data_IF_657716647247
#
_entry.id   IF_657716647247
#
_cell.length_a   1.000
_cell.length_b   1.000
_cell.length_c   1.000
_cell.angle_alpha   90.00
_cell.angle_beta   90.00
_cell.angle_gamma   90.00
#
_symmetry.space_group_name_H-M   'P 1'
#
loop_
_entity.id
_entity.type
_entity.pdbx_description
1 polymer ?
#
# COMPACT_ATOMS: atom_id res chain seq x y z
N UNK A 1 5.09 -44.90 -0.67
CA UNK A 1 5.19 -44.16 -2.25
C UNK A 1 5.42 -42.46 -1.98
N UNK A 2 6.05 -41.42 -2.15
CA UNK A 2 6.57 -40.64 -1.80
C UNK A 2 5.49 -39.80 -3.39
N UNK A 3 5.00 -39.28 -2.38
CA UNK A 3 4.04 -37.98 -3.31
C UNK A 3 5.25 -36.55 -3.58
N UNK A 4 5.33 -37.14 -4.90
CA UNK A 4 6.41 -35.97 -5.83
C UNK A 4 5.67 -34.90 -5.98
N UNK A 5 5.54 -33.64 -5.17
CA UNK A 5 5.10 -32.87 -5.89
C UNK A 5 5.91 -31.73 -6.70
N UNK A 6 5.12 -32.00 -7.85
CA UNK A 6 5.51 -31.49 -9.08
C UNK A 6 5.17 -29.86 -8.85
N UNK A 7 6.05 -29.37 -8.35
CA UNK A 7 6.06 -27.38 -8.52
C UNK A 7 6.48 -27.06 -10.52
N UNK A 8 5.63 -27.43 -10.46
CA UNK A 8 5.41 -27.46 -12.56
C UNK A 8 5.83 -26.16 -12.61
N UNK A 9 7.14 -25.57 -12.84
CA UNK A 9 7.98 -24.06 -13.05
C UNK A 9 7.48 -23.03 -12.58
N UNK A 10 7.02 -22.68 -10.97
CA UNK A 10 6.71 -21.78 -10.02
C UNK A 10 7.96 -21.20 -9.20
N UNK A 11 8.72 -20.10 -9.34
CA UNK A 11 9.27 -20.27 -8.05
C UNK A 11 9.02 -19.98 -6.71
N UNK A 12 8.04 -20.03 -6.75
CA UNK A 12 7.01 -20.25 -4.94
C UNK A 12 5.89 -19.71 -5.10
N UNK A 13 5.33 -19.72 -3.78
CA UNK A 13 3.76 -19.10 -4.28
C UNK A 13 4.03 -18.12 -2.59
N UNK A 14 3.35 -16.57 -3.16
CA UNK A 14 3.45 -15.60 -2.38
C UNK A 14 1.95 -15.43 -1.75
N UNK A 15 1.59 -15.36 -0.56
CA UNK A 15 0.60 -15.11 0.48
C UNK A 15 -0.20 -13.50 0.63
N UNK A 16 -0.84 -12.99 -0.37
CA UNK A 16 -0.90 -11.51 -0.20
C UNK A 16 -2.42 -11.43 0.54
N UNK A 17 -2.34 -10.60 1.83
CA UNK A 17 -3.75 -10.40 2.53
C UNK A 17 -4.09 -8.79 1.92
N UNK A 18 -5.49 -8.83 1.14
CA UNK A 18 -6.00 -8.06 0.99
C UNK A 18 -7.20 -7.35 2.25
N UNK A 19 -6.40 -6.62 2.56
CA UNK A 19 -7.34 -5.89 4.57
C UNK A 19 -8.24 -5.60 4.48
N UNK A 20 -9.33 -5.56 4.95
CA UNK A 20 -10.80 -4.83 4.45
C UNK A 20 -11.51 -4.17 3.22
N UNK A 21 -11.30 -5.46 1.99
CA UNK A 21 -11.03 -4.59 1.05
C UNK A 21 -13.04 -4.35 1.23
N UNK A 22 -13.81 -4.94 1.75
CA UNK A 22 -14.99 -4.79 2.25
C UNK A 22 -16.08 -3.36 2.29
N UNK A 23 -14.92 -3.11 2.79
CA UNK A 23 -15.33 -1.51 3.68
C UNK A 23 -14.28 -0.58 3.33
N UNK A 24 -13.07 -0.96 2.96
CA UNK A 24 -11.71 0.03 2.94
C UNK A 24 -11.50 0.13 1.06
N UNK A 25 -12.54 0.14 0.56
CA UNK A 25 -11.81 -0.06 -1.26
C UNK A 25 -12.61 1.16 -2.14
N UNK A 26 -12.73 2.40 -1.49
CA UNK A 26 -13.46 3.97 -2.06
C UNK A 26 -13.28 4.13 -3.15
N UNK A 27 -11.77 4.24 -3.71
CA UNK A 27 -11.62 4.53 -4.89
C UNK A 27 -10.62 3.63 -5.61
N UNK A 28 -11.35 2.40 -5.60
CA UNK A 28 -10.79 1.01 -6.08
C UNK A 28 -9.37 0.61 -5.62
N UNK A 29 -8.84 0.87 -4.55
CA UNK A 29 -7.56 0.45 -3.90
C UNK A 29 -7.85 -1.13 -4.40
N UNK A 30 -8.34 -1.98 -4.33
CA UNK A 30 -8.16 -3.46 -4.63
C UNK A 30 -7.57 -3.55 -6.19
N UNK A 31 -7.17 -2.71 -7.07
CA UNK A 31 -6.46 -2.47 -8.05
C UNK A 31 -5.23 -2.78 -7.77
N UNK A 32 -4.60 -2.23 -6.78
CA UNK A 32 -3.42 -2.37 -5.87
C UNK A 32 -2.87 -4.20 -6.01
N UNK A 33 -4.26 -5.15 -5.24
CA UNK A 33 -4.26 -6.51 -5.34
C UNK A 33 -4.00 -7.25 -6.60
N UNK A 34 -4.46 -6.70 -6.92
CA UNK A 34 -4.57 -6.99 -8.92
C UNK A 34 -3.02 -6.77 -9.11
N UNK A 35 -2.87 -5.52 -9.31
CA UNK A 35 -1.58 -5.82 -9.83
C UNK A 35 -0.43 -6.41 -9.44
N UNK A 36 -0.02 -6.61 -7.86
CA UNK A 36 0.42 -7.35 -7.45
C UNK A 36 0.53 -8.93 -7.76
N UNK A 37 -0.81 -9.11 -7.85
CA UNK A 37 -1.34 -10.30 -8.78
C UNK A 37 -0.49 -10.64 -9.43
N UNK A 38 -0.63 -9.55 -10.90
CA UNK A 38 -0.52 -9.95 -12.28
C UNK A 38 1.23 -9.91 -12.21
N UNK A 39 1.94 -9.08 -11.55
CA UNK A 39 3.46 -9.04 -11.68
C UNK A 39 3.97 -10.18 -10.84
N UNK A 40 3.52 -10.93 -10.05
CA UNK A 40 3.72 -11.89 -9.06
C UNK A 40 3.77 -12.92 -9.91
N UNK A 41 3.08 -13.31 -10.93
CA UNK A 41 2.77 -14.21 -11.85
C UNK A 41 3.72 -14.02 -13.18
N UNK A 42 3.70 -12.81 -13.40
CA UNK A 42 5.01 -12.59 -14.59
C UNK A 42 6.86 -12.86 -14.16
N UNK A 43 6.75 -12.56 -12.96
CA UNK A 43 7.83 -12.96 -12.50
C UNK A 43 7.78 -14.34 -12.01
N UNK A 44 6.73 -15.42 -12.71
CA UNK A 44 7.03 -16.81 -12.02
C UNK A 44 6.75 -16.89 -10.65
N UNK A 45 6.43 -16.33 -9.65
CA UNK A 45 5.40 -16.74 -8.20
C UNK A 45 4.14 -16.82 -8.83
N UNK A 46 3.91 -17.76 -7.70
CA UNK A 46 2.07 -18.26 -7.67
C UNK A 46 1.67 -17.16 -6.66
N UNK A 47 0.85 -16.59 -6.72
CA UNK A 47 -0.16 -15.35 -5.91
C UNK A 47 -1.25 -15.90 -5.42
N UNK A 48 -1.23 -15.78 -3.99
CA UNK A 48 -2.24 -16.85 -3.46
C UNK A 48 -3.29 -15.58 -2.31
N UNK A 49 -4.36 -14.78 -2.88
CA UNK A 49 -5.15 -13.98 -2.13
C UNK A 49 -5.74 -13.96 -1.56
N UNK A 50 -5.80 -13.29 -0.24
CA UNK A 50 -6.62 -13.71 0.88
C UNK A 50 -7.47 -12.72 1.05
N UNK A 51 -8.60 -12.08 1.15
CA UNK A 51 -9.97 -11.54 1.53
C UNK A 51 -9.56 -11.47 3.46
N UNK A 52 -9.40 -10.27 3.68
CA UNK A 52 -9.65 -10.56 5.70
C UNK A 52 -10.14 -9.19 5.99
N UNK A 53 -11.66 -9.61 5.84
CA UNK A 53 -12.36 -8.70 6.91
C UNK A 53 -12.96 -9.20 8.23
N UNK A 54 -13.74 -8.38 8.78
CA UNK A 54 -13.96 -8.41 10.67
C UNK A 54 -14.17 -9.59 10.74
N UNK A 55 -13.38 -10.55 11.49
CA UNK A 55 -13.73 -11.62 12.37
C UNK A 55 -12.99 -12.77 11.29
N UNK A 56 -13.05 -12.35 10.30
CA UNK A 56 -12.10 -13.59 9.50
C UNK A 56 -10.54 -13.82 10.24
N UNK A 57 -10.41 -14.91 10.22
CA UNK A 57 -8.87 -15.91 10.75
C UNK A 57 -7.77 -15.22 9.56
N UNK A 58 -7.01 -14.97 10.27
CA UNK A 58 -5.34 -15.03 9.75
C UNK A 58 -5.06 -16.28 8.52
N UNK A 59 -4.24 -16.05 7.36
CA UNK A 59 -3.95 -16.94 6.40
C UNK A 59 -3.26 -17.55 7.07
N UNK A 60 -2.40 -19.19 6.88
CA UNK A 60 -1.33 -19.84 7.54
C UNK A 60 0.11 -18.99 7.48
N UNK A 61 -0.21 -17.93 6.36
CA UNK A 61 0.94 -17.39 6.07
C UNK A 61 0.55 -15.90 5.60
N UNK A 62 1.44 -14.98 5.63
CA UNK A 62 1.31 -13.78 5.29
C UNK A 62 2.63 -13.02 4.89
N UNK A 63 2.53 -12.92 3.47
CA UNK A 63 4.13 -12.48 3.14
C UNK A 63 3.91 -11.22 2.79
N UNK A 64 2.53 -10.67 2.44
CA UNK A 64 2.05 -9.08 2.06
C UNK A 64 0.97 -8.72 2.45
N UNK A 65 0.71 -7.73 2.66
CA UNK A 65 -0.59 -6.91 3.72
C UNK A 65 -1.09 -5.87 2.50
N UNK A 66 -2.06 -5.40 1.86
CA UNK A 66 -2.55 -4.27 1.32
C UNK A 66 -3.87 -3.68 1.43
N UNK A 67 -4.12 -2.73 1.85
CA UNK A 67 -5.09 -1.88 2.66
C UNK A 67 -5.11 -0.49 1.52
N UNK A 68 -6.84 -0.42 1.23
CA UNK A 68 -7.00 0.76 0.78
C UNK A 68 -7.72 1.68 1.59
N UNK A 69 -8.12 2.64 1.16
CA UNK A 69 -8.89 4.17 1.62
C UNK A 69 -10.57 3.81 2.32
N UNK A 70 -10.76 4.60 3.19
CA UNK A 70 -12.45 4.47 3.44
C UNK A 70 -12.83 5.51 4.02
N UNK A 71 -14.23 6.25 3.92
CA UNK A 71 -14.46 6.73 4.97
C UNK A 71 -14.71 6.63 5.99
N UNK A 72 -14.64 7.55 7.09
CA UNK A 72 -15.25 7.64 8.36
C UNK A 72 -15.89 6.41 8.86
N UNK A 73 -17.14 6.15 8.54
CA UNK A 73 -17.60 5.28 8.37
C UNK A 73 -17.29 3.86 7.74
N UNK A 74 -16.72 3.38 7.35
CA UNK A 74 -15.57 2.82 6.88
C UNK A 74 -14.43 2.23 8.12
N UNK A 75 -14.19 3.44 8.37
CA UNK A 75 -12.97 3.17 9.37
C UNK A 75 -13.83 2.77 10.67
N UNK A 76 -14.80 3.24 10.89
CA UNK A 76 -15.39 2.95 12.77
C UNK A 76 -15.82 1.83 12.54
N UNK A 77 -16.19 1.31 11.03
CA UNK A 77 -16.87 0.03 11.56
C UNK A 77 -15.62 -1.36 11.78
N UNK A 78 -14.31 -1.04 11.30
CA UNK A 78 -13.29 -1.57 11.38
C UNK A 78 -12.51 -1.93 12.52
N UNK A 79 -12.53 -0.44 13.22
CA UNK A 79 -11.37 -0.01 14.16
C UNK A 79 -11.66 -0.94 15.16
N UNK A 80 -12.58 -2.20 15.69
CA UNK A 80 -12.61 -2.93 16.65
C UNK A 80 -11.85 -4.41 16.39
N UNK A 81 -11.86 -4.49 15.06
CA UNK A 81 -11.15 -5.89 14.63
C UNK A 81 -9.36 -5.49 14.32
N UNK A 82 -9.49 -4.37 14.14
CA UNK A 82 -8.18 -3.59 13.69
C UNK A 82 -7.53 -3.75 14.93
N UNK A 83 -8.27 -3.35 15.88
CA UNK A 83 -7.47 -3.36 17.28
C UNK A 83 -7.46 -4.68 17.61
N UNK A 84 -8.19 -5.55 17.65
CA UNK A 84 -8.12 -6.89 17.79
C UNK A 84 -6.98 -7.60 17.42
N UNK A 85 -6.02 -7.39 15.83
CA UNK A 85 -5.14 -7.33 15.20
C UNK A 85 -3.77 -6.82 15.29
N UNK A 86 -3.74 -6.04 16.33
CA UNK A 86 -3.18 -4.59 16.55
C UNK A 86 -1.48 -5.50 16.75
N UNK A 87 -1.54 -6.31 17.85
CA UNK A 87 -0.56 -7.10 17.85
C UNK A 87 0.20 -7.80 16.76
N UNK A 88 -0.45 -8.81 15.77
CA UNK A 88 -0.35 -9.60 14.89
C UNK A 88 0.58 -8.32 13.48
N UNK A 89 -0.57 -7.29 13.59
CA UNK A 89 0.10 -6.75 12.32
C UNK A 89 1.72 -5.74 12.73
N UNK A 90 1.58 -5.63 14.07
CA UNK A 90 3.06 -4.93 14.95
C UNK A 90 4.06 -5.76 14.36
N UNK A 91 3.68 -7.20 14.66
CA UNK A 91 4.64 -8.20 14.54
C UNK A 91 4.92 -8.89 12.95
N UNK A 92 4.06 -8.21 12.20
CA UNK A 92 4.05 -8.50 10.60
C UNK A 92 5.38 -7.47 10.27
N UNK A 93 4.73 -6.03 10.64
CA UNK A 93 5.32 -5.35 10.18
C UNK A 93 6.95 -5.20 11.20
N UNK A 94 7.36 -5.80 11.89
CA UNK A 94 8.63 -6.07 12.49
C UNK A 94 9.38 -7.26 11.88
N UNK A 95 8.69 -7.95 11.64
CA UNK A 95 9.24 -9.16 11.14
C UNK A 95 9.50 -9.13 9.18
N UNK A 96 9.23 -7.89 9.36
CA UNK A 96 9.51 -6.93 7.49
C UNK A 96 8.67 -7.98 6.51
N UNK A 97 7.05 -7.86 6.99
CA UNK A 97 6.35 -7.95 5.91
C UNK A 97 5.92 -6.68 5.75
N UNK A 98 6.49 -6.58 4.12
CA UNK A 98 6.12 -5.34 3.06
C UNK A 98 4.64 -5.15 3.44
N UNK A 99 4.14 -3.74 3.74
CA UNK A 99 2.80 -3.41 3.68
C UNK A 99 2.80 -2.18 3.27
N UNK A 100 1.22 -2.06 1.95
CA UNK A 100 0.84 -0.98 1.65
C UNK A 100 -0.84 -0.61 2.35
N UNK A 101 -0.55 0.78 2.88
CA UNK A 101 -1.88 1.11 3.58
C UNK A 101 -2.12 3.05 2.81
N UNK A 102 -3.16 2.68 2.23
CA UNK A 102 -3.94 4.46 1.37
C UNK A 102 -4.70 4.68 2.60
N UNK A 103 -4.71 6.02 2.59
CA UNK A 103 -6.12 6.73 2.79
C UNK A 103 -6.64 6.55 4.22
N UNK A 104 -7.58 5.77 4.62
CA UNK A 104 -8.00 5.55 5.63
C UNK A 104 -7.00 4.52 6.47
N UNK A 105 -6.96 3.74 6.11
CA UNK A 105 -5.66 2.60 6.74
C UNK A 105 -4.39 3.25 6.63
N UNK A 106 -3.95 3.82 5.96
CA UNK A 106 -2.56 5.18 6.46
C UNK A 106 -2.89 5.80 8.08
N UNK A 107 -3.65 6.75 7.94
CA UNK A 107 -4.38 6.99 8.78
C UNK A 107 -4.55 6.31 10.31
N UNK A 108 -5.47 5.00 10.29
CA UNK A 108 -5.01 4.26 11.53
C UNK A 108 -4.02 3.05 11.40
N UNK A 109 -2.66 3.12 10.41
CA UNK A 109 -1.48 3.03 11.34
C UNK A 109 -0.92 3.46 11.87
N UNK A 110 -1.12 5.34 12.29
CA UNK A 110 -0.69 5.95 12.92
C UNK A 110 -1.20 6.19 14.21
N UNK A 111 -0.57 6.53 14.69
CA UNK A 111 -1.32 6.80 16.45
C UNK A 111 -2.56 6.92 16.85
N UNK A 112 -3.03 8.61 15.71
CA UNK A 112 -4.55 8.52 16.14
C UNK A 112 -5.19 8.95 14.75
N UNK A 113 -6.54 8.83 14.64
CA UNK A 113 -7.15 9.74 13.39
C UNK A 113 -8.34 11.06 14.41
N UNK A 114 -8.29 12.18 14.18
CA UNK A 114 -9.07 12.73 14.80
C UNK A 114 -10.05 13.47 13.90
N UNK A 115 -11.18 13.23 13.83
CA UNK A 115 -11.93 13.62 13.01
C UNK A 115 -12.54 15.18 13.26
N UNK A 116 -13.28 15.71 12.40
CA UNK A 116 -13.34 17.24 11.87
C UNK A 116 -14.07 17.81 13.38
N UNK A 117 -15.25 16.35 13.58
CA UNK A 117 -16.23 16.70 15.25
C UNK A 117 -15.46 16.53 15.78
N UNK A 118 -14.34 16.69 16.30
CA UNK A 118 -13.70 16.05 16.94
C UNK A 118 -13.79 14.61 18.06
N UNK A 119 -14.17 13.71 16.98
CA UNK A 119 -14.14 12.13 17.58
C UNK A 119 -12.60 11.82 17.15
N UNK A 120 -12.66 10.97 18.22
CA UNK A 120 -10.88 10.60 18.13
C UNK A 120 -10.81 9.15 18.05
N UNK A 121 -10.18 8.47 16.89
CA UNK A 121 -9.79 7.29 16.72
C UNK A 121 -8.51 6.61 17.06
N UNK A 122 -8.34 6.09 17.56
CA UNK A 122 -6.72 5.69 17.98
C UNK A 122 -6.80 4.86 16.62
N UNK A 123 -5.39 4.72 16.53
CA UNK A 123 -4.44 3.96 15.28
C UNK A 123 -3.76 2.76 16.27
N UNK A 124 -3.21 1.79 15.54
CA UNK A 124 -2.47 0.83 15.94
C UNK A 124 -0.77 1.33 15.84
N UNK A 125 0.24 2.36 16.06
CA UNK A 125 1.08 2.74 15.99
C UNK A 125 1.86 1.94 15.14
N UNK A 126 2.40 2.01 14.03
CA UNK A 126 3.31 0.80 13.09
C UNK A 126 3.79 1.74 12.73
N UNK A 127 3.35 3.29 12.03
CA UNK A 127 3.37 4.39 11.31
C UNK A 127 3.67 5.66 12.59
N UNK A 128 4.94 6.32 13.14
CA UNK A 128 4.92 7.32 13.87
C UNK A 128 4.19 8.49 13.29
N UNK A 129 2.85 8.65 13.37
CA UNK A 129 1.86 9.87 12.61
C UNK A 129 0.60 10.20 13.57
N UNK A 130 0.38 11.51 13.42
CA UNK A 130 -1.16 11.63 13.65
C UNK A 130 -1.72 12.10 12.83
N UNK A 131 -3.35 12.01 12.90
CA UNK A 131 -4.04 12.70 11.91
C UNK A 131 -5.26 13.61 12.13
N UNK A 132 -5.09 15.18 11.82
CA UNK A 132 -6.09 15.80 11.97
C UNK A 132 -7.28 16.26 10.50
N UNK A 133 -8.55 15.91 10.82
CA UNK A 133 -9.40 16.28 9.82
C UNK A 133 -9.57 17.47 10.11
N UNK A 134 -9.58 18.02 9.00
CA UNK A 134 -9.65 19.51 8.41
C UNK A 134 -10.76 20.08 7.59
N UNK A 135 -11.60 21.23 7.60
CA UNK A 135 -12.44 22.10 6.69
C UNK A 135 -11.84 21.69 5.00
N UNK A 136 -10.65 21.81 4.72
CA UNK A 136 -10.16 21.96 3.47
C UNK A 136 -9.48 20.34 2.93
N UNK A 137 -10.05 20.12 2.17
CA UNK A 137 -10.23 18.87 1.30
C UNK A 137 -9.15 19.04 0.03
N UNK A 138 -8.02 18.25 -0.03
CA UNK A 138 -7.10 18.24 -0.85
C UNK A 138 -7.45 17.11 -1.77
N UNK A 139 -7.64 17.47 -2.78
CA UNK A 139 -8.06 16.73 -4.10
C UNK A 139 -7.49 17.16 -5.61
N UNK A 140 -7.01 16.21 -6.00
CA UNK A 140 -6.05 16.48 -6.96
C UNK A 140 -5.10 15.39 -7.46
N UNK A 141 -4.73 15.47 -8.85
CA UNK A 141 -3.64 14.85 -9.27
C UNK A 141 -2.23 15.25 -8.67
N UNK A 142 -1.32 14.43 -8.49
CA UNK A 142 0.07 14.84 -7.26
C UNK A 142 1.41 13.89 -7.77
N UNK A 143 2.43 14.77 -8.04
CA UNK A 143 3.29 14.04 -8.10
C UNK A 143 4.14 14.45 -6.81
N UNK A 144 4.54 13.54 -6.77
CA UNK A 144 5.94 13.06 -5.06
C UNK A 144 7.00 13.15 -5.87
N UNK A 145 8.03 13.10 -5.26
CA UNK A 145 9.81 13.44 -5.72
C UNK A 145 10.24 12.06 -4.26
N UNK A 146 10.54 11.13 -4.30
CA UNK A 146 11.13 9.63 -3.72
C UNK A 146 12.16 9.57 -3.79
N UNK A 147 13.08 9.10 -2.85
CA UNK A 147 14.45 8.85 -2.71
C UNK A 147 14.63 7.88 -3.10
N UNK A 148 13.51 6.66 -2.50
CA UNK A 148 13.47 5.41 -3.21
C UNK A 148 13.15 4.95 -4.37
N UNK A 149 12.13 5.43 -4.80
CA UNK A 149 11.02 5.14 -5.93
C UNK A 149 11.17 5.91 -7.16
N UNK A 150 11.72 6.95 -6.86
CA UNK A 150 11.76 8.42 -7.75
C UNK A 150 10.38 8.46 -7.95
N UNK A 151 9.90 9.22 -9.29
CA UNK A 151 9.15 10.14 -9.18
C UNK A 151 7.36 8.77 -8.69
N UNK A 152 6.75 9.47 -7.65
CA UNK A 152 5.43 8.50 -7.69
C UNK A 152 4.08 9.69 -7.95
N UNK A 153 3.30 9.05 -9.10
CA UNK A 153 2.34 9.70 -9.21
C UNK A 153 1.01 9.02 -9.07
N UNK A 154 -0.07 10.03 -8.56
CA UNK A 154 -1.59 9.39 -7.97
C UNK A 154 -2.55 10.95 -8.22
N UNK A 155 -3.19 10.22 -7.53
CA UNK A 155 -4.56 11.15 -7.08
C UNK A 155 -4.67 10.83 -5.63
N UNK A 156 -4.98 12.37 -5.21
CA UNK A 156 -5.04 12.51 -3.44
C UNK A 156 -6.31 12.55 -3.36
N UNK A 157 -7.27 12.82 -2.73
CA UNK A 157 -8.55 13.05 -2.06
C UNK A 157 -9.35 12.49 -0.25
N UNK A 158 -8.48 13.75 0.03
CA UNK A 158 -8.69 13.77 1.69
C UNK A 158 -8.78 14.94 2.08
N UNK A 159 -9.49 14.83 3.63
CA UNK A 159 -9.62 16.09 4.43
C UNK A 159 -8.40 15.53 5.59
N UNK A 160 -8.04 14.71 6.03
CA UNK A 160 -7.38 14.62 6.97
C UNK A 160 -6.10 14.61 6.71
N UNK A 161 -5.47 15.87 7.79
CA UNK A 161 -3.80 16.50 6.99
C UNK A 161 -3.24 15.54 8.42
N UNK A 162 -1.97 14.76 7.90
CA UNK A 162 -1.20 13.50 8.81
C UNK A 162 0.01 14.64 8.76
N UNK A 163 0.26 14.12 10.38
CA UNK A 163 1.42 14.68 10.84
C UNK A 163 2.97 14.21 10.83
N UNK A 164 4.08 13.38 10.55
CA UNK A 164 4.93 12.78 10.67
C UNK A 164 5.84 12.81 12.13
N UNK A 165 6.01 12.11 12.85
CA UNK A 165 6.93 12.61 13.95
C UNK A 165 8.10 12.56 13.57
N UNK A 166 9.06 13.36 14.27
CA UNK A 166 10.33 13.36 14.10
C UNK A 166 11.16 12.23 13.96
N UNK A 167 11.73 12.18 13.24
CA UNK A 167 12.59 11.15 12.52
C UNK A 167 12.00 10.37 11.42
N UNK A 168 10.83 10.10 11.36
CA UNK A 168 9.66 9.46 10.70
C UNK A 168 10.29 9.93 8.95
N UNK A 169 10.43 8.56 8.18
CA UNK A 169 10.80 9.37 6.71
C UNK A 169 9.56 9.22 5.72
N UNK A 170 9.00 10.56 5.28
CA UNK A 170 8.18 10.65 4.32
C UNK A 170 8.30 9.93 3.17
N UNK A 171 7.17 9.37 2.49
CA UNK A 171 7.13 8.45 1.50
C UNK A 171 8.57 9.56 0.26
N UNK A 172 7.69 10.17 0.30
CA UNK A 172 8.26 11.23 -0.74
C UNK A 172 8.35 12.83 0.05
N UNK A 173 8.17 13.57 -1.15
CA UNK A 173 8.03 15.17 -1.51
C UNK A 173 7.45 15.82 -2.38
N UNK A 174 6.40 16.65 -2.63
CA UNK A 174 5.65 17.65 -3.18
C UNK A 174 6.28 18.66 -3.53
N UNK A 175 6.13 19.26 -4.62
CA UNK A 175 6.09 20.69 -5.05
C UNK A 175 5.65 21.70 -4.46
N UNK A 176 4.28 21.50 -4.18
CA UNK A 176 3.22 22.75 -4.25
C UNK A 176 2.39 22.16 -2.69
N UNK A 177 2.50 23.56 -1.80
CA UNK A 177 1.82 23.61 -0.79
C UNK A 177 0.43 22.92 -1.04
N UNK A 178 -0.48 22.99 0.22
CA UNK A 178 -2.04 22.47 0.28
C UNK A 178 -1.67 21.06 -0.73
N UNK A 179 -0.87 20.31 -0.64
CA UNK A 179 -1.24 19.02 -0.96
C UNK A 179 -0.30 18.24 0.22
N UNK A 180 -0.27 17.13 -0.14
CA UNK A 180 0.41 15.81 0.57
C UNK A 180 -0.21 14.91 1.63
N UNK A 181 0.44 15.46 3.21
CA UNK A 181 0.53 15.01 4.03
C UNK A 181 -0.78 15.62 4.90
N UNK A 182 -0.20 16.91 4.66
CA UNK A 182 -0.84 18.16 5.09
C UNK A 182 -0.67 19.63 4.91
N UNK A 183 -0.51 19.51 3.32
CA UNK A 183 -0.57 21.06 2.40
C UNK A 183 0.34 21.97 3.35
N UNK A 184 1.34 21.68 4.29
CA UNK A 184 2.07 22.64 4.85
C UNK A 184 3.45 22.48 4.83
N UNK A 185 4.01 21.26 5.26
CA UNK A 185 5.56 20.52 5.07
C UNK A 185 5.90 19.90 3.85
N UNK A 186 5.32 19.98 2.54
CA UNK A 186 5.49 19.12 1.61
C UNK A 186 5.76 17.80 1.85
N UNK A 187 5.83 16.82 2.42
CA UNK A 187 5.50 15.18 2.65
C UNK A 187 4.42 14.79 2.22
N UNK A 188 4.73 13.95 1.92
CA UNK A 188 3.41 12.66 1.59
C UNK A 188 3.61 11.69 1.48
N UNK A 189 2.92 10.82 2.45
CA UNK A 189 3.20 9.85 2.70
C UNK A 189 4.22 9.33 4.31
N UNK A 190 4.18 7.78 4.35
CA UNK A 190 5.56 7.79 5.53
C UNK A 190 5.82 6.38 4.65
N UNK A 191 7.17 6.06 5.19
CA UNK A 191 7.73 4.83 5.48
C UNK A 191 8.56 4.03 6.17
N UNK A 192 8.14 3.33 6.51
CA UNK A 192 8.94 2.56 8.36
C UNK A 192 9.32 1.31 7.97
N UNK A 193 10.75 0.67 7.60
CA UNK A 193 11.03 -0.62 7.50
C UNK A 193 10.04 -0.21 5.62
N UNK A 194 9.28 -2.00 5.65
CA UNK A 194 8.18 -2.32 4.41
C UNK A 194 7.28 -1.81 4.69
N UNK A 195 6.79 -0.84 5.55
CA UNK A 195 5.48 -0.71 5.55
C UNK A 195 5.06 0.90 4.87
N UNK A 196 4.22 1.26 3.95
CA UNK A 196 3.98 2.03 3.08
C UNK A 196 2.80 3.16 3.67
N UNK A 197 2.81 4.01 3.86
CA UNK A 197 1.35 4.48 4.19
C UNK A 197 1.32 5.84 3.18
N UNK A 198 0.21 5.62 2.36
CA UNK A 198 0.28 7.21 1.58
C UNK A 198 -1.83 7.40 1.34
N UNK A 199 -1.68 9.11 1.13
CA UNK A 199 -2.92 9.44 0.47
C UNK A 199 -3.03 9.22 -1.45
N UNK A 200 -2.18 8.84 -1.81
CA UNK A 200 -2.29 8.73 -3.48
C UNK A 200 -2.88 7.58 -3.64
N UNK A 201 -4.69 7.77 -4.12
CA UNK A 201 -5.29 6.85 -4.73
C UNK A 201 -5.48 5.85 -6.07
N UNK A 202 -6.54 5.74 -6.76
CA UNK A 202 -6.84 5.55 -7.99
C UNK A 202 -5.77 4.10 -8.64
N UNK A 203 -5.91 3.14 -7.34
CA UNK A 203 -5.13 2.40 -7.70
C UNK A 203 -3.65 2.90 -8.06
N UNK A 204 -2.77 2.78 -6.68
CA UNK A 204 -1.52 3.53 -6.81
C UNK A 204 -0.45 2.50 -7.86
N UNK A 205 -0.27 1.29 -7.64
CA UNK A 205 0.92 0.87 -8.14
C UNK A 205 0.91 0.26 -9.90
N UNK A 206 -0.54 0.24 -10.46
CA UNK A 206 -0.26 -0.06 -11.52
C UNK A 206 0.54 1.29 -12.43
N UNK A 207 0.84 2.38 -11.88
CA UNK A 207 1.33 3.62 -12.40
C UNK A 207 2.50 4.33 -11.44
N UNK A 208 3.23 3.19 -10.63
CA UNK A 208 4.04 3.22 -10.10
C UNK A 208 5.06 1.70 -9.82
N UNK A 209 5.56 1.27 -10.75
CA UNK A 209 5.72 -0.17 -10.66
C UNK A 209 6.84 -0.33 -9.63
N UNK A 210 7.52 0.24 -9.69
CA UNK A 210 9.33 0.43 -8.43
C UNK A 210 8.48 -0.02 -6.89
N UNK A 211 6.98 0.49 -6.39
CA UNK A 211 6.41 0.40 -5.43
C UNK A 211 5.77 -1.03 -5.21
N UNK A 212 5.57 -1.26 -6.64
CA UNK A 212 5.01 -2.61 -6.73
C UNK A 212 5.96 -3.84 -6.60
N UNK A 213 7.14 -3.61 -7.68
CA UNK A 213 8.62 -4.48 -6.90
C UNK A 213 9.03 -4.25 -6.04
N UNK A 214 8.80 -3.06 -5.33
CA UNK A 214 10.02 -3.43 -3.85
C UNK A 214 8.80 -4.11 -3.22
N UNK A 215 7.62 -4.19 -2.82
CA UNK A 215 6.92 -5.09 -1.88
C UNK A 215 7.15 -6.73 -2.61
N UNK A 216 6.75 -6.83 -3.74
CA UNK A 216 7.24 -8.25 -4.59
C UNK A 216 8.47 -8.90 -3.57
N UNK A 217 9.56 -8.18 -3.98
CA UNK A 217 10.80 -8.77 -3.68
C UNK A 217 11.31 -8.95 -2.07
N UNK A 218 10.30 -7.66 -1.44
CA UNK A 218 10.81 -8.06 -0.22
C UNK A 218 9.86 -9.36 0.32
N UNK A 219 8.81 -9.30 0.15
CA UNK A 219 7.60 -10.65 -0.05
C UNK A 219 9.12 -12.29 -0.08
N UNK A 220 9.11 -11.87 -1.33
CA UNK A 220 9.83 -12.84 -1.51
C UNK A 220 11.16 -13.77 -1.20
N UNK A 221 11.87 -12.27 -0.82
CA UNK A 221 13.42 -11.87 -0.13
C UNK A 221 13.07 -12.78 1.41
N UNK A 222 11.54 -12.25 2.19
CA UNK A 222 11.56 -12.80 3.41
C UNK A 222 10.99 -14.14 3.59
N UNK A 223 10.40 -14.02 2.51
CA UNK A 223 9.60 -15.80 2.45
C UNK A 223 10.73 -17.05 1.96
N UNK A 224 11.67 -16.74 1.27
CA UNK A 224 13.20 -17.71 0.27
C UNK A 224 13.86 -17.30 0.59
N UNK A 225 14.32 -15.97 1.23
CA UNK A 225 16.04 -15.89 1.29
C UNK A 225 15.90 -15.24 0.76
N UNK A 226 15.76 -15.29 -1.22
CA UNK A 226 16.06 -13.99 -1.71
C UNK A 226 14.94 -14.26 -2.93
N UNK A 227 15.07 -12.83 -3.84
CA UNK A 227 13.99 -12.82 -5.02
C UNK A 227 14.64 -13.20 -6.57
N UNK A 228 14.10 -14.49 -6.75
CA UNK A 228 14.76 -15.05 -7.73
C UNK A 228 13.69 -15.61 -8.59
N UNK A 229 13.42 -14.41 -9.34
CA UNK A 229 12.45 -14.62 -10.77
C UNK A 229 12.17 -16.02 -11.57
N UNK A 230 11.21 -16.77 -11.64
CA UNK A 230 11.51 -17.51 -13.17
C UNK A 230 10.31 -17.34 -14.01
N UNK A 231 11.13 -16.16 -14.82
CA UNK A 231 10.41 -16.17 -15.87
C UNK A 231 10.49 -16.49 -17.12
N UNK A 232 9.82 -17.07 -18.28
CA UNK A 232 9.96 -17.29 -19.70
C UNK A 232 10.22 -15.52 -20.39
N UNK A 233 10.28 -15.93 -21.61
CA UNK A 233 10.59 -15.47 -22.32
C UNK A 233 9.40 -14.04 -22.90
N UNK A 234 7.87 -14.82 -22.96
CA UNK A 234 6.66 -14.16 -22.99
C UNK A 234 6.17 -13.65 -21.82
N UNK A 235 6.48 -13.48 -20.52
CA UNK A 235 6.48 -13.10 -19.23
C UNK A 235 7.42 -11.87 -19.49
N UNK A 236 8.45 -11.96 -19.38
CA UNK A 236 9.09 -10.80 -19.58
C UNK A 236 8.93 -10.28 -20.77
N UNK A 237 8.77 -10.09 -21.91
CA UNK A 237 8.19 -9.62 -22.39
C UNK A 237 7.03 -8.40 -22.13
N UNK A 238 6.22 -9.11 -21.71
CA UNK A 238 4.50 -9.32 -21.38
C UNK A 238 5.08 -7.91 -19.87
N UNK A 239 6.16 -8.01 -18.67
CA UNK A 239 5.72 -7.41 -17.92
C UNK A 239 6.48 -5.76 -18.63
N UNK A 240 7.98 -5.96 -19.54
CA UNK A 240 8.56 -4.63 -20.06
C UNK A 240 7.02 -4.27 -20.83
N UNK A 241 6.19 -4.76 -21.63
CA UNK A 241 4.94 -3.80 -22.04
C UNK A 241 3.90 -3.52 -21.18
N UNK A 242 3.57 -3.90 -20.14
CA UNK A 242 2.38 -3.04 -18.90
C UNK A 242 3.49 -2.19 -18.42
N UNK A 243 4.65 -2.18 -18.17
CA UNK A 243 5.92 -1.56 -17.57
C UNK A 243 5.67 -0.19 -18.87
N UNK A 244 6.03 0.00 -20.38
CA UNK A 244 6.15 0.94 -20.79
C UNK A 244 4.36 1.84 -21.30
N UNK A 245 3.28 0.71 -20.83
CA UNK A 245 2.26 1.62 -20.92
C UNK A 245 2.38 2.49 -19.50
N UNK A 246 2.67 1.53 -18.15
CA UNK A 246 2.56 2.79 -16.92
C UNK A 246 3.58 3.77 -16.73
N UNK A 247 4.68 3.54 -17.74
CA UNK A 247 5.47 4.96 -18.24
C UNK A 247 4.47 6.26 -18.80
N UNK A 248 3.82 5.65 -20.00
CA UNK A 248 3.02 6.85 -20.52
C UNK A 248 1.87 6.99 -20.03
N UNK A 249 1.14 6.19 -18.98
CA UNK A 249 0.16 6.88 -18.46
C UNK A 249 0.79 7.81 -17.31
N UNK A 250 1.73 7.35 -16.77
CA UNK A 250 3.17 8.30 -16.18
C UNK A 250 2.91 9.89 -16.52
N UNK A 251 3.36 9.68 -17.83
CA UNK A 251 4.21 11.06 -18.69
C UNK A 251 2.71 11.72 -18.88
N UNK A 252 1.41 10.93 -18.92
CA UNK A 252 -0.07 11.74 -19.27
C UNK A 252 -0.02 12.32 -17.96
N UNK A 253 -0.60 11.32 -16.67
CA UNK A 253 -0.89 12.21 -15.46
C UNK A 253 0.05 13.30 -14.72
N UNK A 254 1.35 13.16 -15.25
CA UNK A 254 2.05 14.36 -14.37
C UNK A 254 1.64 15.62 -15.28
N UNK A 255 1.42 15.64 -16.61
CA UNK A 255 0.89 16.96 -16.67
C UNK A 255 -0.51 17.51 -16.98
N UNK A 256 -1.22 16.78 -16.14
CA UNK A 256 -2.51 17.05 -15.75
C UNK A 256 -2.50 18.19 -15.02
N UNK A 257 -3.25 19.21 -14.87
CA UNK A 257 -3.62 20.16 -13.66
C UNK A 257 -4.30 19.39 -12.61
N UNK A 258 -4.30 20.02 -11.33
CA UNK A 258 -4.44 19.43 -9.88
C UNK A 258 -6.11 19.84 -10.23
#
# INVERSE_FOLDING_TARGET
MSETNETNGVAGVIDVVSLYPKDMNIYGDSGNVLTVARRLTLYGYAPRIHEINQGDPWPEHVDMILGGGGQDTGQKKIIDDLFARADDLRRFAADGVPMLMICGLYQLFGHYFETIDGTRLDGIGIIGAHTIGRDVRMIGNLVEHSAHFGDIIGYENHSGQTFLDPGVEPLGRVDHDGTGNNGEDRTEGARVNNVIGTYMHGSLLPKNPAIADFLIRAAAERRYGAFEPRQSKDRAAELARIDGIAAKARAVAAGRPR
#
